data_IF_912537166669
#
_entry.id   IF_912537166669
#
_cell.length_a   1.000
_cell.length_b   1.000
_cell.length_c   1.000
_cell.angle_alpha   90.00
_cell.angle_beta   90.00
_cell.angle_gamma   90.00
#
_symmetry.space_group_name_H-M   'P 1'
#
loop_
_entity.id
_entity.type
_entity.pdbx_description
1 polymer ?
#
# COMPACT_ATOMS: atom_id res chain seq x y z
N UNK A 1 -35.59 -15.41 -22.14
CA UNK A 1 -36.37 -14.82 -23.38
C UNK A 1 -35.25 -14.46 -24.80
N UNK A 2 -35.47 -14.86 -25.27
CA UNK A 2 -34.64 -14.76 -26.86
C UNK A 2 -33.23 -14.22 -26.81
N UNK A 3 -32.14 -15.46 -27.62
CA UNK A 3 -32.18 -15.81 -28.54
C UNK A 3 -31.88 -14.93 -29.93
N UNK A 4 -30.21 -15.03 -30.32
CA UNK A 4 -30.18 -14.74 -32.00
C UNK A 4 -29.20 -15.00 -32.39
N UNK A 5 -28.61 -16.57 -32.56
CA UNK A 5 -27.82 -17.08 -33.74
C UNK A 5 -28.32 -16.95 -34.58
N UNK A 6 -26.96 -16.28 -35.46
CA UNK A 6 -27.04 -16.64 -37.28
C UNK A 6 -25.99 -16.96 -37.29
N UNK A 7 -25.14 -18.15 -37.87
CA UNK A 7 -24.57 -18.79 -38.43
C UNK A 7 -24.58 -18.28 -40.08
N UNK A 8 -24.17 -18.21 -40.53
CA UNK A 8 -23.56 -18.37 -42.43
C UNK A 8 -22.57 -19.02 -42.98
N UNK A 9 -22.98 -20.32 -43.42
CA UNK A 9 -21.79 -21.18 -44.44
C UNK A 9 -22.06 -21.11 -45.61
N UNK A 10 -21.15 -20.61 -46.30
CA UNK A 10 -20.37 -21.85 -47.18
C UNK A 10 -19.63 -21.40 -48.23
N UNK A 11 -18.74 -22.66 -48.84
CA UNK A 11 -17.85 -22.76 -49.10
C UNK A 11 -17.70 -23.21 -51.00
N UNK A 12 -17.17 -23.85 -51.90
CA UNK A 12 -16.10 -23.69 -52.29
C UNK A 12 -15.93 -23.42 -53.63
N UNK A 13 -14.77 -23.00 -54.65
CA UNK A 13 -14.07 -23.77 -55.55
C UNK A 13 -12.16 -23.37 -56.10
N UNK A 14 -11.50 -24.08 -56.23
CA UNK A 14 -10.74 -24.80 -56.97
C UNK A 14 -10.05 -23.59 -58.02
N UNK A 15 -8.73 -24.25 -57.46
CA UNK A 15 -7.70 -24.54 -59.48
C UNK A 15 -6.44 -23.52 -59.51
N UNK A 16 -5.78 -24.31 -59.16
CA UNK A 16 -4.32 -24.11 -60.20
C UNK A 16 -3.36 -23.20 -60.13
N UNK A 17 -2.24 -23.68 -59.62
CA UNK A 17 -0.70 -23.74 -60.35
C UNK A 17 -0.21 -22.14 -60.66
N UNK A 18 1.21 -21.73 -60.12
CA UNK A 18 2.33 -21.92 -60.88
C UNK A 18 3.51 -21.37 -60.13
N UNK A 19 4.34 -22.35 -59.88
CA UNK A 19 5.70 -21.95 -59.57
C UNK A 19 6.74 -20.42 -59.50
N UNK A 20 7.33 -20.59 -58.66
CA UNK A 20 8.48 -20.24 -58.86
C UNK A 20 9.12 -18.70 -57.78
N UNK A 21 9.93 -18.70 -57.32
CA UNK A 21 11.04 -18.00 -56.49
C UNK A 21 11.40 -17.17 -55.40
N UNK A 22 12.09 -17.59 -53.84
CA UNK A 22 11.90 -16.94 -52.82
C UNK A 22 12.85 -15.66 -52.90
N UNK A 23 11.72 -14.40 -52.82
CA UNK A 23 12.50 -13.30 -52.07
C UNK A 23 12.20 -13.50 -50.65
N UNK A 24 13.14 -13.47 -49.60
CA UNK A 24 13.78 -13.26 -48.92
C UNK A 24 13.59 -11.68 -48.55
N UNK A 25 11.53 -11.30 -48.09
CA UNK A 25 11.26 -10.72 -47.54
C UNK A 25 11.99 -10.39 -45.74
N UNK A 26 13.15 -9.25 -45.57
CA UNK A 26 13.80 -9.47 -44.10
C UNK A 26 12.56 -8.15 -43.51
N UNK A 27 11.75 -9.17 -42.74
CA UNK A 27 10.91 -8.37 -41.89
C UNK A 27 11.48 -7.76 -40.82
N UNK A 28 11.60 -6.21 -40.54
CA UNK A 28 12.17 -5.48 -39.35
C UNK A 28 11.92 -6.11 -37.94
N UNK A 29 12.73 -6.88 -37.35
CA UNK A 29 12.12 -7.04 -35.97
C UNK A 29 11.80 -6.04 -35.18
N UNK A 30 10.60 -5.60 -34.66
CA UNK A 30 10.03 -5.00 -33.58
C UNK A 30 11.35 -4.63 -32.71
N UNK A 31 12.40 -3.56 -32.74
CA UNK A 31 13.06 -2.90 -31.74
C UNK A 31 12.19 -3.06 -30.48
N UNK A 32 12.69 -3.55 -29.68
CA UNK A 32 12.55 -4.55 -28.18
C UNK A 32 13.21 -2.78 -27.60
N UNK A 33 12.06 -1.78 -27.39
CA UNK A 33 12.17 -0.40 -26.75
C UNK A 33 12.82 -1.14 -25.44
N UNK A 34 13.80 -1.44 -24.92
CA UNK A 34 14.02 -1.42 -23.11
C UNK A 34 13.73 -0.60 -22.58
N UNK A 35 12.89 -0.11 -22.48
CA UNK A 35 12.54 0.79 -21.29
C UNK A 35 13.24 -0.04 -20.24
N UNK A 36 14.05 0.82 -19.56
CA UNK A 36 14.99 0.61 -18.53
C UNK A 36 14.23 0.68 -17.10
N UNK A 37 13.66 -0.60 -16.64
CA UNK A 37 13.05 -0.88 -15.53
C UNK A 37 13.92 0.05 -14.37
N UNK A 38 13.83 1.32 -14.10
CA UNK A 38 14.30 1.84 -13.08
C UNK A 38 13.88 0.93 -11.86
N UNK A 39 15.13 0.97 -11.16
CA UNK A 39 14.14 0.02 -9.77
C UNK A 39 13.31 0.96 -9.15
N UNK A 40 12.33 0.62 -8.93
CA UNK A 40 10.97 1.36 -7.76
C UNK A 40 11.75 1.03 -6.60
N UNK A 41 11.59 2.43 -5.84
CA UNK A 41 12.51 3.00 -4.55
C UNK A 41 11.81 2.22 -4.10
N UNK A 42 12.17 2.08 -2.64
CA UNK A 42 11.54 1.24 -1.40
C UNK A 42 10.15 1.88 -1.08
N UNK A 43 10.54 3.33 -0.78
CA UNK A 43 9.77 4.39 -0.29
C UNK A 43 7.92 4.56 -1.58
N UNK A 44 8.15 3.96 -2.73
CA UNK A 44 7.88 3.93 -3.83
C UNK A 44 6.53 2.53 -3.89
N UNK A 45 7.71 1.36 -3.54
CA UNK A 45 6.41 0.20 -2.81
C UNK A 45 5.74 -0.20 -1.73
N UNK A 46 5.96 0.84 -0.65
CA UNK A 46 5.76 0.91 0.36
C UNK A 46 4.31 2.00 0.09
N UNK A 47 4.45 3.09 -0.36
CA UNK A 47 3.23 3.71 -0.93
C UNK A 47 2.04 3.32 -1.58
N UNK A 48 2.06 2.29 -2.58
CA UNK A 48 1.52 1.32 -3.22
C UNK A 48 1.26 0.21 -2.56
N UNK A 49 1.77 -0.17 -1.67
CA UNK A 49 1.04 -1.40 -0.98
C UNK A 49 0.01 -0.18 0.15
N UNK A 50 0.63 0.72 0.85
CA UNK A 50 -0.46 1.30 1.50
C UNK A 50 -1.69 2.09 0.96
N UNK A 51 -1.79 1.63 -0.52
CA UNK A 51 -3.19 2.75 -1.14
C UNK A 51 -4.49 2.37 -0.80
N UNK A 52 -4.81 1.09 -0.27
CA UNK A 52 -6.24 0.38 0.09
C UNK A 52 -5.90 1.32 1.90
N UNK A 53 -5.39 1.24 2.31
CA UNK A 53 -5.60 1.73 3.92
C UNK A 53 -5.68 3.70 3.80
N UNK A 54 -5.02 4.15 2.89
CA UNK A 54 -4.57 5.85 2.73
C UNK A 54 -6.04 6.12 1.80
N UNK A 55 -6.78 5.30 0.99
CA UNK A 55 -7.62 6.00 0.47
C UNK A 55 -9.50 5.42 1.89
N UNK A 56 -9.17 4.45 2.50
CA UNK A 56 -10.20 3.96 3.08
C UNK A 56 -10.10 5.12 4.22
N UNK A 57 -8.92 5.15 5.51
CA UNK A 57 -8.89 6.35 6.61
C UNK A 57 -8.73 7.36 6.04
N UNK A 58 -8.08 8.36 5.00
CA UNK A 58 -7.76 9.44 4.23
C UNK A 58 -9.01 10.04 4.10
N UNK A 59 -10.37 9.45 3.63
CA UNK A 59 -11.59 10.15 3.42
C UNK A 59 -12.46 10.03 3.95
N UNK A 60 -12.44 8.75 5.49
CA UNK A 60 -13.01 9.53 6.31
C UNK A 60 -12.40 10.47 7.43
N UNK A 61 -10.92 10.30 7.66
CA UNK A 61 -10.28 11.68 8.02
C UNK A 61 -10.42 13.28 7.42
N UNK A 62 -10.29 12.80 5.69
CA UNK A 62 -10.35 14.09 5.21
C UNK A 62 -12.04 14.81 5.06
N UNK A 63 -13.43 13.87 5.24
CA UNK A 63 -14.60 14.23 5.83
C UNK A 63 -14.41 15.00 6.63
N UNK A 64 -14.05 14.69 7.95
CA UNK A 64 -14.11 15.17 9.11
C UNK A 64 -13.35 16.48 9.69
N UNK A 65 -12.20 16.44 8.70
CA UNK A 65 -11.51 17.53 8.65
C UNK A 65 -11.46 18.51 7.24
N UNK A 66 -12.85 18.59 6.65
CA UNK A 66 -13.21 19.06 5.76
C UNK A 66 -13.81 20.45 5.51
N UNK A 67 -13.90 21.36 6.86
CA UNK A 67 -14.06 22.79 7.55
C UNK A 67 -15.00 22.50 8.25
N UNK A 68 -15.19 23.12 9.49
CA UNK A 68 -15.62 23.00 10.93
C UNK A 68 -14.90 23.36 12.41
N UNK A 69 -15.97 23.99 12.34
CA UNK A 69 -15.39 24.19 14.40
C UNK A 69 -14.74 23.22 15.07
N UNK A 70 -13.74 23.05 15.84
CA UNK A 70 -13.51 22.27 16.47
C UNK A 70 -14.85 22.07 18.05
N UNK A 71 -15.50 20.86 17.60
CA UNK A 71 -16.63 20.85 18.62
C UNK A 71 -16.48 19.16 19.49
N UNK A 72 -17.30 18.83 20.44
CA UNK A 72 -17.36 17.81 20.75
C UNK A 72 -17.38 16.58 19.60
N UNK A 73 -18.80 16.74 19.25
CA UNK A 73 -18.96 15.96 17.65
C UNK A 73 -18.25 15.37 16.75
N UNK A 74 -16.90 16.59 16.60
CA UNK A 74 -15.97 16.39 15.79
C UNK A 74 -14.97 15.14 16.56
N UNK A 75 -14.69 15.35 18.06
CA UNK A 75 -13.96 14.24 18.49
C UNK A 75 -14.40 12.77 18.94
N UNK A 76 -16.06 12.81 18.74
CA UNK A 76 -16.43 11.48 18.93
C UNK A 76 -16.24 10.77 17.88
N UNK A 77 -16.45 11.53 16.38
CA UNK A 77 -16.72 10.89 15.22
C UNK A 77 -14.70 11.02 14.78
N UNK A 78 -14.10 11.48 15.27
CA UNK A 78 -12.76 11.28 15.17
C UNK A 78 -12.39 9.80 15.97
N UNK A 79 -12.78 9.94 17.65
CA UNK A 79 -12.90 8.25 18.41
C UNK A 79 -13.11 7.24 17.54
N UNK A 80 -14.32 7.69 17.05
CA UNK A 80 -14.91 6.21 16.36
C UNK A 80 -13.89 6.22 14.77
N UNK A 81 -13.24 6.52 14.29
CA UNK A 81 -12.43 6.46 12.87
C UNK A 81 -11.69 5.68 13.20
N UNK A 82 -10.46 5.95 14.91
CA UNK A 82 -9.33 5.74 15.19
C UNK A 82 -10.12 4.06 15.84
N UNK A 83 -10.80 4.16 16.22
CA UNK A 83 -11.43 2.50 16.67
C UNK A 83 -11.50 1.56 15.93
N UNK A 84 -12.15 1.90 14.86
CA UNK A 84 -12.24 1.37 13.37
C UNK A 84 -11.52 0.98 12.75
N UNK A 85 -10.12 1.76 12.78
CA UNK A 85 -9.06 1.30 12.44
C UNK A 85 -8.04 0.66 12.77
N UNK A 86 -8.61 -0.24 13.65
CA UNK A 86 -7.62 -1.21 14.76
C UNK A 86 -6.78 -0.32 15.30
N UNK A 87 -6.48 0.81 16.15
CA UNK A 87 -5.45 0.91 16.82
C UNK A 87 -5.54 0.96 17.98
N UNK A 88 -6.42 0.57 18.37
CA UNK A 88 -6.79 0.42 19.85
C UNK A 88 -7.55 1.42 21.05
N UNK A 89 -8.54 0.88 21.93
CA UNK A 89 -8.85 2.10 22.85
C UNK A 89 -7.70 2.56 23.54
N UNK A 90 -6.73 2.24 23.98
CA UNK A 90 -5.80 3.27 24.83
C UNK A 90 -5.09 4.10 24.25
N UNK A 91 -4.22 3.60 22.95
CA UNK A 91 -3.92 4.73 21.96
C UNK A 91 -4.79 5.62 21.12
N UNK A 92 -6.02 5.39 21.60
CA UNK A 92 -7.02 6.04 20.96
C UNK A 92 -7.09 7.27 21.74
N UNK A 93 -7.63 6.60 22.98
CA UNK A 93 -7.57 7.82 24.08
C UNK A 93 -6.43 8.38 24.14
N UNK A 94 -5.38 7.90 24.47
CA UNK A 94 -4.31 8.83 24.63
C UNK A 94 -3.94 9.85 23.45
N UNK A 95 -4.14 9.80 22.39
CA UNK A 95 -4.20 10.71 20.71
C UNK A 95 -4.91 11.75 21.34
N UNK A 96 -6.90 11.40 21.85
CA UNK A 96 -7.58 12.04 21.99
C UNK A 96 -7.31 13.29 22.92
N UNK A 97 -7.02 12.76 24.49
CA UNK A 97 -6.07 13.98 25.11
C UNK A 97 -5.32 14.66 25.19
N UNK A 98 -4.22 14.46 24.01
CA UNK A 98 -3.29 15.16 23.32
C UNK A 98 -3.58 16.21 22.63
N UNK A 99 -4.35 15.79 21.34
CA UNK A 99 -5.36 16.78 21.08
C UNK A 99 -6.12 18.03 21.70
N UNK A 100 -7.22 17.25 22.72
CA UNK A 100 -7.47 18.17 23.76
C UNK A 100 -6.74 19.03 24.20
N UNK A 101 -5.59 18.95 24.62
CA UNK A 101 -4.57 19.77 25.12
C UNK A 101 -3.59 20.60 24.68
N UNK A 102 -3.72 19.85 23.24
CA UNK A 102 -2.85 20.92 21.81
C UNK A 102 -4.20 21.91 21.62
N UNK A 103 -5.09 21.31 21.30
CA UNK A 103 -6.00 22.32 21.02
C UNK A 103 -6.53 24.04 21.91
N UNK A 104 -6.33 23.27 23.09
CA UNK A 104 -6.58 24.37 24.35
C UNK A 104 -5.52 25.26 24.65
N UNK A 105 -3.76 24.67 24.05
CA UNK A 105 -2.74 25.70 24.36
C UNK A 105 -2.33 26.25 23.18
N UNK A 106 -2.56 25.55 22.26
CA UNK A 106 -2.66 26.35 21.30
C UNK A 106 -3.60 27.28 20.30
N UNK A 107 -4.86 27.27 21.08
CA UNK A 107 -6.03 27.98 20.56
C UNK A 107 -6.25 27.71 19.49
N UNK A 108 -6.64 26.40 19.02
CA UNK A 108 -7.09 25.84 17.67
C UNK A 108 -8.51 26.26 17.82
N UNK A 109 -8.83 26.62 16.12
CA UNK A 109 -9.82 26.68 16.03
C UNK A 109 -10.51 26.10 14.45
N UNK A 110 -9.60 25.81 13.80
CA UNK A 110 -10.25 24.78 12.38
C UNK A 110 -9.86 23.60 12.83
N UNK A 111 -10.58 22.75 11.87
CA UNK A 111 -9.95 21.25 11.78
C UNK A 111 -9.39 20.95 10.63
N UNK A 112 -8.44 21.94 10.12
CA UNK A 112 -7.08 22.00 9.23
C UNK A 112 -6.21 21.85 10.13
N UNK A 113 -6.19 22.88 11.43
CA UNK A 113 -5.25 23.04 12.19
C UNK A 113 -4.97 21.27 12.95
N UNK A 114 -6.63 20.75 13.38
CA UNK A 114 -6.27 19.70 14.38
C UNK A 114 -6.17 18.89 13.37
N UNK A 115 -6.25 18.73 12.24
CA UNK A 115 -5.62 17.74 11.35
C UNK A 115 -3.60 17.27 11.22
N UNK A 116 -3.62 18.79 11.25
CA UNK A 116 -2.00 18.93 11.18
C UNK A 116 -1.42 18.44 12.90
N UNK A 117 -2.57 18.71 13.89
CA UNK A 117 -1.73 18.58 15.35
C UNK A 117 -1.89 16.73 15.77
N UNK A 118 -3.46 15.92 14.66
CA UNK A 118 -3.54 14.54 14.76
C UNK A 118 -2.41 13.85 14.04
N UNK A 119 -1.33 14.15 13.49
CA UNK A 119 -0.41 14.17 12.14
C UNK A 119 0.82 13.86 13.74
N UNK A 120 1.11 15.39 13.77
CA UNK A 120 1.92 15.35 14.64
C UNK A 120 1.65 14.25 16.21
N UNK A 121 0.53 14.53 17.00
CA UNK A 121 0.93 13.35 17.80
C UNK A 121 1.34 11.88 17.38
N UNK A 122 0.61 11.32 16.04
CA UNK A 122 0.38 10.35 15.84
C UNK A 122 2.50 9.49 15.75
N UNK A 123 2.42 10.79 14.52
CA UNK A 123 4.53 10.99 14.64
C UNK A 123 4.95 10.73 16.03
N UNK A 124 4.87 11.55 16.63
CA UNK A 124 5.30 11.72 18.44
C UNK A 124 5.24 10.13 19.24
N UNK A 125 3.81 9.57 18.91
CA UNK A 125 3.35 8.15 19.66
C UNK A 125 4.69 7.13 18.66
N UNK A 126 4.65 7.37 17.48
CA UNK A 126 5.62 6.42 16.92
C UNK A 126 7.19 6.02 16.63
N UNK A 127 7.63 7.79 16.78
CA UNK A 127 8.72 7.40 16.62
C UNK A 127 9.71 6.52 18.02
N UNK A 128 9.29 6.86 18.73
CA UNK A 128 10.30 5.78 20.32
C UNK A 128 10.14 4.15 19.80
N UNK A 129 9.04 3.94 18.70
CA UNK A 129 9.00 2.80 18.11
C UNK A 129 9.81 2.32 17.15
N UNK A 130 10.07 3.69 16.27
CA UNK A 130 11.41 3.56 15.33
C UNK A 130 12.59 3.01 15.08
N UNK A 131 12.68 2.26 16.44
CA UNK A 131 13.92 1.44 16.50
C UNK A 131 14.23 0.39 15.35
N UNK A 132 15.68 0.50 14.78
CA UNK A 132 16.04 -0.98 13.86
C UNK A 132 16.27 -2.29 14.98
N UNK A 133 16.04 -2.96 14.17
CA UNK A 133 16.19 -4.56 14.63
C UNK A 133 17.82 -4.83 15.13
N UNK A 134 18.45 -4.47 16.72
CA UNK A 134 19.53 -5.25 17.29
C UNK A 134 19.72 -6.74 16.82
N UNK A 135 20.40 -6.77 16.05
CA UNK A 135 20.75 -8.36 16.29
C UNK A 135 21.83 -8.94 16.96
N UNK A 136 22.63 -7.99 17.58
CA UNK A 136 23.92 -8.20 17.83
C UNK A 136 23.91 -8.95 19.77
N UNK A 137 22.80 -8.80 20.18
CA UNK A 137 22.85 -8.47 21.72
C UNK A 137 22.57 -10.14 21.76
N UNK A 138 22.44 -11.10 20.82
CA UNK A 138 22.62 -12.46 21.07
C UNK A 138 22.59 -13.50 20.31
N UNK A 139 23.41 -14.66 20.70
CA UNK A 139 24.24 -15.65 19.44
C UNK A 139 23.96 -16.86 20.10
N UNK A 140 22.88 -17.92 19.34
CA UNK A 140 22.27 -17.23 17.94
C UNK A 140 21.62 -15.82 18.33
N UNK A 141 20.90 -15.42 17.10
CA UNK A 141 19.82 -14.66 17.33
C UNK A 141 18.56 -15.34 16.53
N UNK A 142 17.64 -15.34 17.61
CA UNK A 142 16.23 -15.82 16.99
C UNK A 142 15.32 -15.40 17.11
N UNK A 143 14.57 -15.59 15.29
CA UNK A 143 13.76 -14.72 15.02
C UNK A 143 12.58 -15.90 14.80
N UNK A 144 11.42 -15.87 15.74
CA UNK A 144 10.57 -16.63 15.17
C UNK A 144 9.03 -15.75 14.65
N UNK A 145 8.75 -16.42 13.34
CA UNK A 145 7.13 -15.70 12.79
C UNK A 145 6.34 -16.64 12.60
N UNK A 146 5.57 -16.35 13.00
CA UNK A 146 4.03 -16.76 13.30
C UNK A 146 3.03 -16.06 12.80
N UNK A 147 2.38 -16.88 12.10
CA UNK A 147 0.63 -16.85 11.47
C UNK A 147 -0.11 -17.98 10.74
N UNK A 148 -1.82 -17.31 10.28
CA UNK A 148 -2.00 -18.25 9.74
C UNK A 148 -1.86 -18.71 8.27
N UNK A 149 -2.28 -19.96 8.09
CA UNK A 149 -1.98 -20.60 6.72
C UNK A 149 -2.25 -19.58 5.19
N UNK A 150 -1.12 -19.71 4.26
CA UNK A 150 -1.43 -19.05 3.09
C UNK A 150 -0.86 -17.35 3.63
N UNK A 151 -0.52 -16.70 4.49
CA UNK A 151 -0.25 -15.96 4.93
C UNK A 151 1.21 -14.39 4.37
N UNK A 152 1.94 -15.78 4.04
CA UNK A 152 3.11 -15.67 3.11
C UNK A 152 3.93 -15.19 4.08
N UNK A 153 4.13 -16.45 5.41
CA UNK A 153 5.14 -16.85 6.36
C UNK A 153 6.71 -16.99 5.33
N UNK A 154 6.28 -18.20 5.28
CA UNK A 154 8.21 -18.63 4.45
C UNK A 154 8.01 -17.70 3.20
N UNK A 155 7.45 -16.86 2.36
CA UNK A 155 7.93 -15.92 1.47
C UNK A 155 8.92 -14.70 2.13
N UNK A 156 8.08 -14.21 3.62
CA UNK A 156 9.03 -13.52 4.64
C UNK A 156 10.24 -13.79 5.01
N UNK A 157 10.38 -15.29 5.45
CA UNK A 157 11.40 -15.93 6.30
C UNK A 157 12.39 -16.10 4.84
N UNK A 158 12.13 -16.41 3.45
CA UNK A 158 13.04 -15.98 2.27
C UNK A 158 13.90 -14.71 2.43
N UNK A 159 12.70 -13.79 2.17
CA UNK A 159 13.28 -12.34 2.02
C UNK A 159 14.03 -12.25 3.26
N UNK A 160 13.72 -12.31 4.61
CA UNK A 160 14.47 -12.13 5.50
C UNK A 160 15.81 -12.74 5.45
N UNK A 161 16.10 -13.73 5.27
CA UNK A 161 17.06 -14.86 5.32
C UNK A 161 18.11 -14.10 4.13
N UNK A 162 17.71 -13.90 2.96
CA UNK A 162 18.70 -13.08 2.21
C UNK A 162 18.65 -11.68 2.48
N UNK A 163 18.02 -10.80 3.23
CA UNK A 163 18.47 -9.61 3.30
C UNK A 163 20.01 -9.74 4.46
N UNK A 164 19.54 -10.43 5.74
CA UNK A 164 20.77 -10.51 6.63
C UNK A 164 21.50 -11.03 5.58
N UNK A 165 21.83 -12.10 4.94
CA UNK A 165 22.65 -12.48 4.47
C UNK A 165 23.36 -11.92 3.31
N UNK A 166 23.10 -10.63 2.46
CA UNK A 166 23.59 -9.33 2.05
C UNK A 166 24.16 -8.61 3.15
N UNK A 167 24.04 -8.39 4.07
CA UNK A 167 24.98 -7.84 5.47
C UNK A 167 25.95 -8.72 5.80
N UNK A 168 26.18 -9.85 6.07
CA UNK A 168 27.34 -10.66 5.82
C UNK A 168 26.90 -11.41 7.02
N UNK A 169 25.80 -11.88 7.14
CA UNK A 169 25.21 -12.62 8.56
C UNK A 169 25.17 -13.84 8.08
N UNK A 170 25.46 -15.13 8.58
CA UNK A 170 24.65 -16.25 8.22
C UNK A 170 23.75 -16.92 9.54
#
# INVERSE_FOLDING_TARGET
MFSFFKSNKNPPDSTAKNTDNPQVDVNPEPESDASEDKPISFAAKLKMGLTRTRQNLGKQLSSLFGGGKIDDALYEELETILLTSDIGVTATHEILDNLRRQVKRDALTDSAQLKQALKEALMTMLEPLAQPLDTTHHKPFVIMITGVNGVGKTTSIGKLAKYFQSQGKS
#
